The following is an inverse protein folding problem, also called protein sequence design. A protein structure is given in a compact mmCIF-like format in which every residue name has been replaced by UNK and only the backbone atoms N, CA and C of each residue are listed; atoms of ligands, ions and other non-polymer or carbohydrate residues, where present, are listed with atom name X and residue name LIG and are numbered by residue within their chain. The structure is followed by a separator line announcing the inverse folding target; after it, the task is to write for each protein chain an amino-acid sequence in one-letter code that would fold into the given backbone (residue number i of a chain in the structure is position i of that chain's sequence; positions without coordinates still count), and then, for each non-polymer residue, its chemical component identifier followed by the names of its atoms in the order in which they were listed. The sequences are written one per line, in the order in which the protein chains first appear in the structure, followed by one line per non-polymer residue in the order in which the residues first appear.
data_IF_346959611823
#
_entry.id   IF_346959611823
#
_cell.length_a   1.000
_cell.length_b   1.000
_cell.length_c   1.000
_cell.angle_alpha   90.00
_cell.angle_beta   90.00
_cell.angle_gamma   90.00
#
_symmetry.space_group_name_H-M   'P 1'
#
loop_
_entity.id
_entity.type
_entity.pdbx_description
1 polymer ?
#
# COMPACT_ATOMS: atom_id res chain seq x y z
N UNK A 1 28.08 -12.40 2.76
CA UNK A 1 27.02 -12.17 0.98
C UNK A 1 25.95 -11.33 1.22
N UNK A 2 26.25 -10.00 0.72
CA UNK A 2 25.20 -8.94 0.40
C UNK A 2 24.15 -9.43 -0.83
N UNK A 3 23.01 -10.19 -0.82
CA UNK A 3 22.35 -10.63 -1.97
C UNK A 3 21.99 -9.58 -2.57
N UNK A 4 22.25 -9.58 -4.02
CA UNK A 4 21.99 -8.35 -5.24
C UNK A 4 20.41 -7.66 -4.87
N UNK A 5 20.54 -6.91 -4.84
CA UNK A 5 19.21 -5.70 -4.66
C UNK A 5 18.37 -5.85 -5.43
N UNK A 6 16.97 -6.59 -4.73
CA UNK A 6 16.02 -6.34 -5.84
C UNK A 6 15.52 -5.78 -6.23
N UNK A 7 15.23 -5.52 -8.12
CA UNK A 7 15.22 -4.56 -8.80
C UNK A 7 14.03 -4.77 -9.65
N UNK A 8 13.33 -3.44 -9.92
CA UNK A 8 11.84 -3.16 -10.60
C UNK A 8 12.45 -3.14 -11.74
N UNK A 9 11.55 -3.59 -13.11
CA UNK A 9 11.75 -2.94 -14.18
C UNK A 9 10.06 -2.37 -14.68
N UNK A 10 10.61 -1.32 -15.23
CA UNK A 10 9.63 0.01 -14.81
C UNK A 10 8.74 -0.51 -16.54
N UNK A 11 8.85 -0.58 -17.54
CA UNK A 11 8.23 -1.02 -18.82
C UNK A 11 7.68 -2.58 -18.84
N UNK A 12 7.63 -3.13 -17.68
CA UNK A 12 7.36 -4.78 -18.02
C UNK A 12 5.96 -4.79 -16.51
N UNK A 13 6.60 -3.42 -15.76
CA UNK A 13 5.81 -3.55 -14.52
C UNK A 13 5.84 -5.11 -13.12
N UNK A 14 7.31 -5.55 -13.59
CA UNK A 14 7.54 -6.92 -12.99
C UNK A 14 8.61 -6.90 -12.04
N UNK A 15 8.76 -7.53 -11.01
CA UNK A 15 10.10 -7.68 -10.25
C UNK A 15 11.29 -8.29 -11.15
N UNK A 16 12.79 -7.87 -10.95
CA UNK A 16 13.37 -8.66 -11.94
C UNK A 16 13.83 -9.77 -11.18
N UNK A 17 13.41 -10.39 -9.63
CA UNK A 17 14.07 -11.01 -8.86
C UNK A 17 12.60 -11.72 -8.38
N UNK A 18 12.81 -12.84 -7.54
CA UNK A 18 11.70 -13.55 -6.67
C UNK A 18 11.13 -12.60 -5.74
N UNK A 19 10.14 -12.59 -5.15
CA UNK A 19 9.85 -11.18 -4.32
C UNK A 19 10.14 -12.36 -3.27
N UNK A 20 10.00 -11.75 -1.95
CA UNK A 20 10.01 -12.49 -0.84
C UNK A 20 8.74 -12.59 0.07
N UNK A 21 7.69 -12.31 -1.09
CA UNK A 21 6.25 -12.56 -1.09
C UNK A 21 5.96 -13.78 -1.53
N UNK A 22 6.60 -14.28 -2.32
CA UNK A 22 6.14 -15.23 -3.37
C UNK A 22 5.65 -17.00 -2.40
N UNK A 23 6.28 -17.27 -1.00
CA UNK A 23 6.06 -17.75 -0.01
C UNK A 23 4.59 -17.46 0.56
N UNK A 24 4.64 -16.11 0.65
CA UNK A 24 2.97 -15.66 1.37
C UNK A 24 1.92 -16.01 0.55
N UNK A 25 1.64 -15.93 -0.15
CA UNK A 25 0.60 -15.79 -1.23
C UNK A 25 1.28 -17.00 -2.76
N UNK A 26 1.08 -18.23 -2.79
CA UNK A 26 1.02 -18.92 -3.59
C UNK A 26 0.04 -18.62 -4.84
N UNK A 27 -0.85 -18.02 -4.68
CA UNK A 27 -1.75 -17.97 -6.04
C UNK A 27 -1.06 -16.66 -6.53
N UNK A 28 -0.17 -16.17 -6.71
CA UNK A 28 0.55 -14.96 -6.94
C UNK A 28 1.70 -15.22 -7.65
N UNK A 29 1.82 -14.25 -8.34
CA UNK A 29 3.74 -14.95 -9.25
C UNK A 29 4.59 -14.80 -8.53
N UNK A 30 5.78 -15.29 -8.26
CA UNK A 30 6.70 -15.43 -7.52
C UNK A 30 7.53 -13.37 -7.97
N UNK A 31 7.26 -13.08 -9.31
CA UNK A 31 7.58 -11.48 -9.86
C UNK A 31 6.24 -10.24 -9.89
N UNK A 32 5.40 -10.52 -9.12
CA UNK A 32 4.33 -9.36 -9.14
C UNK A 32 4.29 -8.12 -8.19
N UNK A 33 4.50 -7.24 -9.22
CA UNK A 33 4.95 -5.93 -8.26
C UNK A 33 3.52 -5.41 -7.86
N UNK A 34 3.28 -4.76 -6.88
CA UNK A 34 1.95 -4.33 -6.29
C UNK A 34 1.15 -5.19 -6.12
N UNK A 35 1.16 -6.40 -6.39
CA UNK A 35 -0.40 -7.76 -6.53
C UNK A 35 -0.96 -7.38 -8.02
N UNK A 36 -0.03 -7.02 -9.00
CA UNK A 36 -0.54 -5.70 -10.24
C UNK A 36 -1.87 -4.97 -9.88
N UNK A 37 -1.29 -4.16 -8.59
CA UNK A 37 -2.21 -2.99 -8.95
C UNK A 37 -1.67 -1.75 -8.04
N UNK A 38 -0.71 -1.54 -8.97
CA UNK A 38 0.24 -0.13 -8.42
C UNK A 38 0.04 0.99 -8.21
N UNK A 39 -1.76 1.28 -8.83
CA UNK A 39 -2.45 2.21 -8.79
C UNK A 39 -2.89 2.39 -7.22
N UNK A 40 -3.14 1.58 -7.22
CA UNK A 40 -3.60 1.19 -5.36
C UNK A 40 -2.91 1.29 -4.26
N UNK A 41 -1.68 0.61 -4.87
CA UNK A 41 -0.92 -0.87 -3.66
C UNK A 41 0.48 0.34 -4.10
N UNK A 42 1.45 0.16 -2.42
CA UNK A 42 2.77 0.24 -2.86
C UNK A 42 3.58 -1.09 -2.23
N UNK A 43 4.56 -1.50 -2.45
CA UNK A 43 5.00 -2.40 -2.04
C UNK A 43 6.86 -1.89 -1.38
N UNK A 44 6.91 -1.12 -0.56
CA UNK A 44 7.95 -0.35 -0.09
C UNK A 44 9.45 -1.15 -0.18
N UNK A 45 9.02 -2.24 0.27
CA UNK A 45 10.44 -3.71 1.42
C UNK A 45 10.01 -4.97 0.67
N UNK A 46 8.89 -5.04 -0.44
CA UNK A 46 9.03 -6.30 -0.97
C UNK A 46 8.38 -7.45 -0.31
N UNK A 47 8.28 -7.10 1.47
CA UNK A 47 7.93 -8.19 2.28
C UNK A 47 6.40 -8.41 2.07
N UNK A 48 5.71 -7.24 1.81
CA UNK A 48 4.28 -6.79 1.57
C UNK A 48 3.86 -5.36 0.86
N UNK A 49 2.70 -5.05 0.48
CA UNK A 49 2.09 -4.47 -0.31
C UNK A 49 1.07 -4.00 0.34
N UNK A 50 0.81 -2.36 0.61
CA UNK A 50 -0.06 -1.54 1.48
C UNK A 50 -1.10 -1.15 0.25
N UNK A 51 -2.10 -0.91 0.30
CA UNK A 51 -3.03 -0.49 -0.05
C UNK A 51 -3.20 1.31 0.19
N UNK A 52 -3.27 2.41 -0.49
CA UNK A 52 -2.83 3.68 -0.38
C UNK A 52 -4.37 3.71 -0.26
N UNK A 53 -4.77 4.52 1.14
CA UNK A 53 -5.77 5.08 1.49
C UNK A 53 -5.82 6.32 1.41
N UNK A 54 -6.66 6.80 0.23
CA UNK A 54 -6.92 7.63 0.14
C UNK A 54 -7.80 8.71 1.43
N UNK A 55 -7.01 8.84 2.25
CA UNK A 55 -7.61 9.61 3.46
C UNK A 55 -8.51 10.87 2.75
N UNK A 56 -9.48 10.99 2.67
CA UNK A 56 -10.26 12.07 2.21
C UNK A 56 -10.50 13.23 2.99
N UNK A 57 -9.63 13.71 3.14
CA UNK A 57 -8.98 15.08 4.85
C UNK A 57 -10.15 15.79 5.18
N UNK A 58 -10.92 16.19 3.95
CA UNK A 58 -12.39 16.55 3.91
C UNK A 58 -13.40 16.37 5.01
N UNK A 59 -13.37 14.69 4.59
CA UNK A 59 -14.35 13.93 5.97
C UNK A 59 -13.82 14.15 6.83
N UNK A 60 -12.33 13.43 7.10
CA UNK A 60 -12.00 13.39 8.74
C UNK A 60 -12.02 15.33 9.44
N UNK A 61 -12.15 16.21 8.75
CA UNK A 61 -12.35 17.34 9.22
C UNK A 61 -13.74 17.98 9.19
N UNK A 62 -14.90 17.44 8.55
CA UNK A 62 -15.94 17.59 8.49
C UNK A 62 -16.56 16.52 10.00
N UNK A 63 -15.62 15.26 10.25
CA UNK A 63 -16.22 14.99 11.48
C UNK A 63 -15.76 15.18 12.69
N UNK A 64 -14.12 15.99 12.59
CA UNK A 64 -13.59 16.66 13.80
C UNK A 64 -15.19 18.04 14.02
N UNK A 65 -15.57 18.36 13.06
CA UNK A 65 -16.42 19.98 13.24
C UNK A 65 -17.49 19.29 13.93
N UNK A 66 -17.81 17.94 13.26
CA UNK A 66 -19.52 17.47 14.09
C UNK A 66 -19.21 17.33 15.44
N UNK A 67 -17.75 16.62 16.11
CA UNK A 67 -18.23 16.21 16.84
C UNK A 67 -18.03 17.40 18.13
N UNK A 68 -17.10 18.48 17.50
CA UNK A 68 -16.42 19.98 18.23
C UNK A 68 -18.20 20.19 18.49
N UNK A 69 -18.83 20.70 17.31
CA UNK A 69 -20.35 20.90 17.47
C UNK A 69 -21.34 20.34 18.60
N UNK A 70 -21.74 19.16 18.65
CA UNK A 70 -21.88 18.24 19.36
C UNK A 70 -21.25 18.79 21.06
N UNK A 71 -20.12 18.92 21.50
CA UNK A 71 -19.71 19.03 22.22
C UNK A 71 -20.15 20.79 22.94
N UNK A 72 -20.21 21.92 22.10
CA UNK A 72 -20.62 22.72 22.15
C UNK A 72 -22.37 22.66 22.93
N UNK A 73 -23.35 21.93 22.13
CA UNK A 73 -24.56 21.52 22.45
C UNK A 73 -24.98 20.94 23.77
N UNK A 74 -24.02 20.18 24.19
CA UNK A 74 -24.20 19.62 25.33
C UNK A 74 -23.61 20.23 26.69
N UNK A 75 -23.05 21.99 26.71
CA UNK A 75 -22.57 22.56 27.66
C UNK A 75 -23.88 23.67 27.75
#
# INVERSE_FOLDING_TARGET
METLRYFYHPDLSILHSVASLSDKYPNLTPYHYCSNNPMNRVAPNRKDDYEISVVNHKAQLMSLVQTIRQIYTLI
#
